data_IF_586671227270
#
_entry.id   IF_586671227270
#
_cell.length_a   1.000
_cell.length_b   1.000
_cell.length_c   1.000
_cell.angle_alpha   90.00
_cell.angle_beta   90.00
_cell.angle_gamma   90.00
#
_symmetry.space_group_name_H-M   'P 1'
#
loop_
_entity.id
_entity.type
_entity.pdbx_description
1 polymer ?
#
# COMPACT_ATOMS: atom_id res chain seq x y z
N UNK A 1 15.26 18.56 21.21
CA UNK A 1 14.51 17.61 20.26
C UNK A 1 14.32 16.06 21.50
N UNK A 2 13.21 15.35 21.80
CA UNK A 2 13.95 14.35 22.52
C UNK A 2 14.72 12.41 21.59
N UNK A 3 15.48 12.12 22.44
CA UNK A 3 16.27 11.45 21.43
C UNK A 3 15.23 9.99 20.53
N UNK A 4 15.66 10.13 19.17
CA UNK A 4 14.50 9.25 18.33
C UNK A 4 14.53 7.91 18.83
N UNK A 5 15.52 7.19 19.61
CA UNK A 5 15.83 6.07 19.92
C UNK A 5 15.61 5.17 21.31
N UNK A 6 15.36 6.04 22.20
CA UNK A 6 14.46 6.38 23.83
C UNK A 6 13.57 7.05 24.09
N UNK A 7 13.50 7.94 23.50
CA UNK A 7 13.01 9.61 23.90
C UNK A 7 13.57 10.33 25.21
N UNK A 8 14.59 10.47 25.51
CA UNK A 8 15.29 11.18 26.74
C UNK A 8 15.14 12.28 26.00
N UNK A 9 15.39 13.13 27.04
CA UNK A 9 15.70 14.62 26.99
C UNK A 9 16.51 15.29 26.91
N UNK A 10 17.68 14.31 27.68
CA UNK A 10 18.83 14.40 28.19
C UNK A 10 20.12 14.52 26.66
N UNK A 11 20.25 15.68 25.84
CA UNK A 11 20.58 15.62 24.89
C UNK A 11 21.66 16.52 24.21
N UNK A 12 22.47 16.57 23.89
CA UNK A 12 23.38 17.47 23.82
C UNK A 12 24.13 17.56 22.31
N UNK A 13 24.49 18.69 21.85
CA UNK A 13 24.98 18.66 20.50
C UNK A 13 26.30 18.17 20.32
N UNK A 14 27.11 17.53 19.10
CA UNK A 14 27.68 16.77 18.89
C UNK A 14 28.45 17.13 17.48
N UNK A 15 28.46 18.35 16.93
CA UNK A 15 29.22 18.22 15.89
C UNK A 15 28.45 18.53 14.93
N UNK A 16 28.85 19.27 13.55
CA UNK A 16 27.88 19.51 12.62
C UNK A 16 28.80 18.96 11.38
N UNK A 17 27.99 18.81 9.91
CA UNK A 17 28.47 18.37 8.58
C UNK A 17 27.75 18.83 7.79
N UNK A 18 28.63 19.49 6.32
CA UNK A 18 27.49 20.17 5.20
C UNK A 18 27.46 18.94 4.37
N UNK A 19 26.14 19.60 3.77
CA UNK A 19 25.25 18.82 2.62
C UNK A 19 25.99 19.63 1.47
N UNK A 20 25.89 18.85 0.12
CA UNK A 20 25.77 19.39 -1.30
C UNK A 20 25.64 21.06 -1.55
N UNK A 21 24.18 21.22 -0.95
CA UNK A 21 24.13 22.88 -0.81
C UNK A 21 24.70 23.89 -0.18
N UNK A 22 25.55 23.16 0.83
CA UNK A 22 26.33 23.84 1.46
C UNK A 22 25.58 24.46 2.91
N UNK A 23 24.33 23.62 3.16
CA UNK A 23 23.57 23.94 4.46
C UNK A 23 24.30 22.73 5.57
N UNK A 24 24.17 23.20 6.86
CA UNK A 24 25.07 22.56 7.47
C UNK A 24 23.64 21.78 8.49
N UNK A 25 24.12 20.41 8.97
CA UNK A 25 23.26 19.32 9.86
C UNK A 25 24.05 19.46 11.46
N UNK A 26 23.19 19.51 11.97
CA UNK A 26 23.52 19.59 13.67
C UNK A 26 23.80 17.69 14.17
N UNK A 27 24.46 17.37 14.41
CA UNK A 27 24.40 16.12 15.01
C UNK A 27 24.52 16.12 16.65
N UNK A 28 23.70 15.43 17.59
CA UNK A 28 23.07 14.89 18.80
C UNK A 28 23.77 13.77 19.11
N UNK A 29 23.88 13.75 20.85
CA UNK A 29 24.33 12.63 21.08
C UNK A 29 23.43 12.87 22.51
N UNK A 30 22.64 11.57 22.64
CA UNK A 30 21.87 10.76 23.81
C UNK A 30 22.56 10.59 25.04
N UNK A 31 22.35 11.51 26.09
CA UNK A 31 23.37 11.40 27.45
C UNK A 31 22.30 9.91 27.62
N UNK A 32 21.30 9.45 27.50
CA UNK A 32 20.30 8.32 28.13
C UNK A 32 20.75 7.33 27.59
N UNK A 33 21.27 6.75 26.50
CA UNK A 33 21.21 5.73 25.45
C UNK A 33 22.73 6.13 24.78
N UNK A 34 23.52 6.51 24.72
CA UNK A 34 24.61 6.90 23.78
C UNK A 34 24.87 6.95 22.77
N UNK A 35 23.93 6.86 21.97
CA UNK A 35 23.36 7.26 20.76
C UNK A 35 23.55 8.34 19.89
N UNK A 36 24.33 8.50 18.77
CA UNK A 36 24.35 9.74 18.10
C UNK A 36 22.75 9.51 17.02
N UNK A 37 22.59 11.14 16.53
CA UNK A 37 21.04 11.15 15.80
C UNK A 37 21.72 12.55 15.30
N UNK A 38 20.42 13.17 14.58
CA UNK A 38 20.56 14.58 14.07
C UNK A 38 18.89 14.43 13.45
N UNK A 39 18.48 15.49 13.45
CA UNK A 39 16.82 15.94 12.25
C UNK A 39 16.63 14.42 11.38
N UNK A 40 17.26 14.74 10.70
CA UNK A 40 17.08 13.53 9.83
C UNK A 40 17.34 12.04 10.35
N UNK A 41 17.65 11.65 11.39
CA UNK A 41 17.34 10.24 12.07
C UNK A 41 16.15 9.66 12.28
N UNK A 42 16.06 8.18 11.49
CA UNK A 42 15.15 7.72 10.65
C UNK A 42 14.28 8.42 9.52
N UNK A 43 14.25 9.08 9.05
CA UNK A 43 14.06 9.60 7.72
C UNK A 43 14.53 9.33 6.33
N UNK A 44 13.46 9.52 5.49
CA UNK A 44 14.35 8.72 4.33
C UNK A 44 15.89 9.58 3.85
N UNK A 45 15.65 10.77 4.33
CA UNK A 45 17.06 11.79 3.81
C UNK A 45 18.25 11.52 5.18
N UNK A 46 17.91 10.29 6.06
CA UNK A 46 19.51 9.95 7.12
C UNK A 46 20.41 9.43 6.50
N UNK A 47 21.64 10.08 6.69
CA UNK A 47 23.12 10.09 6.08
C UNK A 47 23.12 10.34 4.69
N UNK A 48 22.10 10.94 3.53
CA UNK A 48 22.30 11.22 2.21
C UNK A 48 22.86 12.88 2.34
N UNK A 49 23.64 13.31 1.89
CA UNK A 49 24.49 14.16 1.69
C UNK A 49 24.28 15.22 0.25
N UNK A 50 23.12 14.11 -0.77
CA UNK A 50 21.87 15.09 -1.56
C UNK A 50 21.26 16.04 -0.91
N UNK A 51 21.30 16.89 -1.97
CA UNK A 51 19.56 18.04 -1.09
C UNK A 51 18.36 17.14 -1.24
N UNK A 52 17.65 17.32 -0.69
CA UNK A 52 15.74 16.39 -1.11
C UNK A 52 15.37 17.32 -1.71
N UNK A 53 15.75 18.19 -2.50
CA UNK A 53 14.73 18.82 -3.39
C UNK A 53 14.76 17.77 -4.75
N UNK A 54 16.42 17.64 -4.68
CA UNK A 54 16.64 16.19 -5.77
C UNK A 54 16.46 14.92 -5.36
N UNK A 55 16.05 14.63 -4.62
CA UNK A 55 15.55 13.43 -4.31
C UNK A 55 14.01 13.72 -4.39
N UNK A 56 13.68 14.54 -4.06
CA UNK A 56 12.10 14.66 -4.22
C UNK A 56 11.43 15.14 -6.02
N UNK A 57 12.64 15.46 -6.88
CA UNK A 57 12.44 15.58 -8.06
C UNK A 57 12.78 14.10 -8.68
N UNK A 58 13.68 13.15 -8.18
CA UNK A 58 14.01 11.88 -8.60
C UNK A 58 12.30 10.98 -8.40
N UNK A 59 11.56 11.43 -7.12
CA UNK A 59 10.49 10.85 -6.91
C UNK A 59 9.05 11.15 -7.42
N UNK A 60 9.16 12.28 -7.88
CA UNK A 60 8.23 12.70 -8.91
C UNK A 60 8.72 12.26 -10.43
N UNK A 61 9.59 12.45 -10.94
CA UNK A 61 9.92 11.76 -12.48
C UNK A 61 9.74 10.13 -12.44
N UNK A 62 9.77 9.22 -11.43
CA UNK A 62 9.82 7.72 -10.95
C UNK A 62 7.92 7.81 -10.69
N UNK A 63 7.12 8.41 -10.25
CA UNK A 63 5.64 8.36 -9.92
C UNK A 63 5.09 9.29 -11.24
N UNK A 64 6.04 9.77 -12.40
CA UNK A 64 5.17 10.00 -13.39
C UNK A 64 5.52 8.75 -14.75
N UNK A 65 6.03 7.77 -14.31
CA UNK A 65 6.23 6.54 -15.33
C UNK A 65 7.66 6.86 -15.87
N UNK A 66 8.41 7.78 -15.48
CA UNK A 66 9.95 7.19 -16.41
C UNK A 66 10.79 6.40 -16.08
N UNK A 67 11.30 5.98 -16.68
CA UNK A 67 12.37 4.91 -15.92
C UNK A 67 13.65 5.22 -15.30
N UNK A 68 14.03 4.61 -14.63
CA UNK A 68 14.82 4.62 -13.28
C UNK A 68 16.35 5.29 -14.46
N UNK A 69 16.12 4.75 -15.38
CA UNK A 69 18.21 4.67 -15.99
C UNK A 69 17.65 6.37 -16.56
N UNK A 70 16.25 6.16 -17.63
CA UNK A 70 15.79 7.76 -18.00
C UNK A 70 15.90 9.16 -16.78
N UNK A 71 15.81 8.62 -15.57
CA UNK A 71 15.70 9.79 -14.49
C UNK A 71 17.04 9.72 -14.13
N UNK A 72 17.84 8.88 -13.86
CA UNK A 72 19.45 8.85 -13.69
C UNK A 72 19.90 9.98 -14.89
N UNK A 73 19.73 9.61 -16.18
CA UNK A 73 20.29 10.94 -16.85
C UNK A 73 19.99 12.19 -16.91
N UNK A 74 18.45 12.40 -16.91
CA UNK A 74 18.04 14.02 -16.82
C UNK A 74 18.48 14.76 -14.60
N UNK A 75 19.05 13.55 -13.96
CA UNK A 75 19.20 14.15 -12.97
C UNK A 75 20.59 14.27 -12.97
N UNK A 76 21.31 13.49 -13.68
CA UNK A 76 22.89 13.23 -14.09
C UNK A 76 23.19 12.38 -12.34
N UNK A 77 22.15 11.70 -11.75
CA UNK A 77 22.64 10.61 -10.88
C UNK A 77 22.77 9.12 -11.39
N UNK A 78 23.59 8.12 -10.83
CA UNK A 78 23.85 6.97 -11.43
C UNK A 78 22.14 5.96 -11.10
N UNK A 79 21.89 4.87 -11.72
CA UNK A 79 20.51 4.41 -11.70
C UNK A 79 20.50 3.95 -10.24
N UNK A 80 21.94 3.23 -10.11
CA UNK A 80 22.01 2.63 -8.63
C UNK A 80 21.90 3.65 -7.31
N UNK A 81 21.82 4.83 -7.72
CA UNK A 81 21.70 6.18 -5.85
C UNK A 81 20.33 5.88 -6.03
N UNK A 82 19.35 6.09 -7.15
CA UNK A 82 17.69 6.38 -7.56
C UNK A 82 17.27 5.22 -6.78
N UNK A 83 17.59 3.87 -7.27
CA UNK A 83 17.29 2.35 -6.83
C UNK A 83 17.64 2.45 -5.08
N UNK A 84 18.20 2.87 -4.59
CA UNK A 84 18.87 2.88 -3.72
C UNK A 84 18.06 3.98 -2.41
N UNK A 85 17.53 5.14 -3.13
CA UNK A 85 16.48 6.26 -2.34
C UNK A 85 15.27 5.21 -2.52
N UNK A 86 14.32 4.57 -3.67
CA UNK A 86 13.14 3.58 -3.36
C UNK A 86 13.66 2.76 -2.72
N UNK A 87 14.60 2.05 -2.50
CA UNK A 87 14.75 0.96 -1.67
C UNK A 87 14.59 1.48 0.06
N UNK A 88 15.16 2.77 0.17
CA UNK A 88 15.14 3.10 1.62
C UNK A 88 12.87 3.56 2.00
N UNK A 89 12.37 4.44 0.68
CA UNK A 89 11.13 5.11 1.13
C UNK A 89 10.48 3.53 0.71
N UNK A 90 10.31 2.51 -0.01
CA UNK A 90 9.94 1.23 0.43
C UNK A 90 10.12 0.15 1.77
N UNK A 91 11.06 0.86 2.18
CA UNK A 91 11.37 0.45 3.59
C UNK A 91 11.03 0.83 4.68
N UNK A 92 10.50 1.95 4.22
CA UNK A 92 9.46 3.16 5.54
C UNK A 92 7.72 2.59 5.39
N UNK A 93 7.74 1.72 4.49
CA UNK A 93 6.13 1.33 4.42
C UNK A 93 5.46 1.16 5.07
N UNK A 94 5.35 0.31 6.44
CA UNK A 94 4.53 0.08 7.87
C UNK A 94 4.69 1.00 8.29
N UNK A 95 5.68 2.70 8.24
CA UNK A 95 5.53 3.90 9.12
C UNK A 95 4.54 4.43 8.61
N UNK A 96 4.19 3.80 7.34
CA UNK A 96 2.81 4.88 6.68
C UNK A 96 1.73 3.83 6.17
N UNK A 97 1.16 3.11 6.93
CA UNK A 97 0.16 1.94 6.66
C UNK A 97 -0.75 2.50 8.31
N UNK A 98 -1.06 3.40 8.49
CA UNK A 98 -2.24 2.66 9.37
C UNK A 98 -3.09 1.93 9.10
N UNK A 99 -3.85 1.48 10.29
CA UNK A 99 -4.78 0.55 10.14
C UNK A 99 -6.00 1.32 9.79
N UNK A 100 -7.20 0.63 9.10
CA UNK A 100 -8.56 1.38 9.19
C UNK A 100 -8.73 2.14 10.18
N UNK A 101 -9.68 3.43 10.37
CA UNK A 101 -10.50 3.65 11.56
C UNK A 101 -11.63 3.01 12.34
N UNK A 102 -11.70 2.27 13.51
CA UNK A 102 -12.56 1.36 13.72
C UNK A 102 -13.74 1.64 13.63
N UNK A 103 -14.33 2.86 13.69
CA UNK A 103 -15.86 3.05 13.43
C UNK A 103 -16.23 3.40 11.82
N UNK A 104 -15.03 3.09 11.46
CA UNK A 104 -15.46 3.53 9.34
C UNK A 104 -15.73 1.98 9.00
N UNK A 105 -17.29 2.30 7.74
CA UNK A 105 -17.35 1.44 6.66
C UNK A 105 -16.56 1.34 5.84
N UNK A 106 -15.56 0.21 5.45
CA UNK A 106 -14.68 0.41 3.88
C UNK A 106 -15.46 -1.04 3.05
N UNK A 107 -15.18 -0.85 1.63
CA UNK A 107 -15.56 -1.61 0.73
C UNK A 107 -14.03 -1.65 -0.12
N UNK A 108 -13.31 -2.98 0.19
CA UNK A 108 -12.17 -3.49 -0.69
C UNK A 108 -12.48 -4.22 -1.62
N UNK A 109 -12.02 -3.47 -2.81
CA UNK A 109 -11.54 -4.07 -3.98
C UNK A 109 -10.74 -4.70 -4.25
N UNK A 110 -10.51 -6.05 -4.76
CA UNK A 110 -9.19 -6.79 -5.31
C UNK A 110 -9.32 -7.31 -6.37
N UNK A 111 -8.27 -7.26 -6.86
CA UNK A 111 -7.58 -7.17 -8.48
C UNK A 111 -6.38 -7.88 -8.14
N UNK A 112 -6.03 -8.81 -9.81
CA UNK A 112 -4.61 -8.76 -9.79
C UNK A 112 -4.30 -8.11 -11.17
N UNK A 113 -2.97 -7.59 -10.88
CA UNK A 113 -2.07 -7.06 -12.91
C UNK A 113 -0.83 -8.34 -13.02
N UNK A 114 -0.81 -8.13 -13.94
CA UNK A 114 0.19 -9.17 -14.54
C UNK A 114 1.53 -7.67 -15.38
N UNK A 115 2.76 -7.73 -14.72
CA UNK A 115 3.95 -8.21 -16.34
C UNK A 115 5.23 -8.83 -15.91
N UNK A 116 5.81 -8.64 -17.17
CA UNK A 116 6.84 -9.76 -16.60
C UNK A 116 7.78 -9.36 -16.03
N UNK A 117 9.00 -10.33 -15.39
CA UNK A 117 10.35 -10.44 -14.50
C UNK A 117 10.67 -10.74 -14.73
N UNK A 118 12.43 -10.54 -15.53
CA UNK A 118 13.41 -10.92 -15.99
C UNK A 118 13.45 -11.39 -17.18
N UNK A 119 12.90 -12.40 -17.46
CA UNK A 119 12.73 -13.48 -18.18
C UNK A 119 11.43 -13.92 -19.06
N UNK A 120 11.01 -14.13 -20.22
CA UNK A 120 10.17 -14.25 -20.78
C UNK A 120 9.11 -15.70 -20.29
N UNK A 121 8.56 -15.54 -19.71
CA UNK A 121 7.95 -16.81 -18.65
C UNK A 121 6.23 -16.51 -19.15
N UNK A 122 6.01 -17.82 -19.84
CA UNK A 122 4.33 -17.67 -19.49
C UNK A 122 3.42 -17.07 -18.12
N UNK A 123 2.92 -16.30 -18.33
CA UNK A 123 2.03 -16.05 -17.25
C UNK A 123 2.09 -16.52 -15.60
N UNK A 124 1.82 -17.58 -16.02
CA UNK A 124 1.35 -19.20 -15.19
C UNK A 124 2.51 -19.05 -14.15
N UNK A 125 4.19 -19.21 -14.61
CA UNK A 125 5.26 -19.37 -13.98
C UNK A 125 6.16 -18.02 -13.63
N UNK A 126 5.39 -16.58 -14.21
CA UNK A 126 5.95 -15.77 -13.86
C UNK A 126 6.03 -15.10 -12.54
N UNK A 127 6.88 -14.41 -12.12
CA UNK A 127 6.53 -13.76 -10.77
C UNK A 127 5.79 -12.70 -10.86
N UNK A 128 5.64 -11.95 -11.63
CA UNK A 128 5.39 -10.48 -11.99
C UNK A 128 3.67 -10.36 -11.78
N UNK A 129 2.58 -11.30 -11.34
CA UNK A 129 1.48 -10.83 -10.50
C UNK A 129 1.84 -9.89 -9.38
N UNK A 130 0.74 -9.27 -9.63
CA UNK A 130 0.55 -8.32 -8.35
C UNK A 130 -0.56 -8.46 -8.09
N UNK A 131 -1.00 -8.74 -6.62
CA UNK A 131 -2.60 -8.86 -6.01
C UNK A 131 -2.63 -7.28 -5.54
N UNK A 132 -3.52 -6.37 -5.71
CA UNK A 132 -3.89 -5.43 -5.62
C UNK A 132 -5.21 -5.01 -4.75
N UNK A 133 -5.35 -4.71 -3.57
CA UNK A 133 -6.39 -3.95 -2.57
C UNK A 133 -6.94 -2.98 -2.39
N UNK A 134 -7.88 -2.29 -2.37
CA UNK A 134 -8.28 -0.86 -2.44
C UNK A 134 -9.14 -0.79 -2.04
N UNK A 135 -9.29 0.62 -1.09
CA UNK A 135 -10.40 0.74 -0.52
C UNK A 135 -11.31 1.50 -1.41
N UNK A 136 -12.54 1.48 -1.77
CA UNK A 136 -13.54 2.21 -2.40
C UNK A 136 -13.60 3.23 -2.60
N UNK A 137 -14.14 4.06 -1.37
CA UNK A 137 -14.66 5.25 -1.89
C UNK A 137 -13.44 6.10 -1.17
N UNK A 138 -12.23 6.00 -0.75
CA UNK A 138 -11.10 6.70 -0.16
C UNK A 138 -9.79 6.40 -1.39
N UNK A 139 -10.14 5.95 -2.13
CA UNK A 139 -9.40 5.03 -3.25
C UNK A 139 -8.36 4.46 -2.00
N UNK A 140 -7.95 4.53 -1.24
CA UNK A 140 -6.64 4.30 -0.46
C UNK A 140 -6.18 2.94 -1.10
N UNK A 141 -4.63 2.91 -1.01
CA UNK A 141 -4.33 2.13 -1.82
C UNK A 141 -3.85 0.76 -0.77
N UNK A 142 -4.41 -0.19 -0.45
CA UNK A 142 -3.91 -1.13 1.07
C UNK A 142 -3.04 -1.87 0.71
N UNK A 143 -3.21 -2.40 -0.08
CA UNK A 143 -1.93 -3.86 -0.51
C UNK A 143 -1.77 -3.56 -1.88
N UNK A 144 -0.48 -3.91 -2.07
CA UNK A 144 0.00 -4.63 -3.49
C UNK A 144 1.35 -5.44 -3.17
N UNK A 145 0.93 -6.78 -3.14
CA UNK A 145 2.08 -7.87 -3.00
C UNK A 145 2.54 -8.59 -4.46
N UNK A 146 3.52 -8.51 -4.90
CA UNK A 146 4.16 -8.90 -5.90
C UNK A 146 4.25 -10.70 -5.90
N UNK A 147 4.36 -11.41 -6.23
CA UNK A 147 4.61 -13.16 -7.01
C UNK A 147 4.29 -13.64 -7.94
N UNK A 148 4.20 -15.20 -7.82
CA UNK A 148 3.78 -15.62 -8.80
C UNK A 148 2.32 -16.10 -8.33
N UNK A 149 1.31 -16.50 -9.22
CA UNK A 149 0.09 -16.38 -9.21
C UNK A 149 -0.25 -17.79 -8.52
N UNK A 150 0.14 -18.15 -7.32
CA UNK A 150 -0.02 -19.12 -6.72
C UNK A 150 -0.30 -19.15 -5.20
N UNK A 151 -1.02 -19.90 -4.66
CA UNK A 151 -1.63 -19.83 -3.34
C UNK A 151 -0.49 -18.96 -2.29
N UNK A 152 0.29 -19.04 -2.12
CA UNK A 152 0.80 -18.28 -1.23
C UNK A 152 0.80 -16.31 -1.70
N UNK A 153 0.72 -16.11 -2.83
CA UNK A 153 0.21 -14.53 -2.94
C UNK A 153 -0.66 -14.00 -2.73
N UNK A 154 -2.04 -15.19 -2.60
CA UNK A 154 -3.24 -14.82 -1.88
C UNK A 154 -3.37 -14.80 -0.57
N UNK A 155 -2.01 -15.66 -0.09
CA UNK A 155 -2.11 -15.57 1.75
C UNK A 155 -2.09 -14.46 1.79
N UNK A 156 -0.18 -14.09 1.68
CA UNK A 156 0.12 -12.77 1.99
C UNK A 156 -0.63 -11.57 1.64
N UNK A 157 -1.35 -11.56 0.41
CA UNK A 157 -2.25 -10.10 -0.09
C UNK A 157 -3.60 -10.13 1.19
N UNK A 158 -3.77 -11.21 0.96
CA UNK A 158 -5.56 -11.26 2.24
C UNK A 158 -4.82 -11.11 3.76
N UNK A 159 -3.91 -12.14 4.06
CA UNK A 159 -2.79 -11.55 5.66
C UNK A 159 -3.19 -9.80 5.41
N UNK A 160 -2.24 -9.48 4.36
CA UNK A 160 -1.99 -8.19 5.04
C UNK A 160 -3.16 -6.80 4.55
N UNK A 161 -4.11 -7.18 3.64
CA UNK A 161 -5.09 -6.22 3.43
C UNK A 161 -6.13 -6.70 4.82
N UNK A 162 -6.37 -8.20 4.98
CA UNK A 162 -7.28 -8.22 6.45
C UNK A 162 -6.38 -7.68 7.82
N UNK A 163 -5.18 -7.56 8.00
CA UNK A 163 -4.72 -6.62 9.17
C UNK A 163 -4.97 -5.47 8.95
N UNK A 164 -5.05 -4.66 8.05
CA UNK A 164 -5.52 -2.88 7.73
C UNK A 164 -6.91 -3.00 8.07
N UNK A 165 -7.88 -3.96 7.59
CA UNK A 165 -9.65 -3.71 7.88
C UNK A 165 -10.23 -4.30 8.94
N UNK A 166 -9.39 -5.34 9.72
CA UNK A 166 -10.23 -6.15 10.50
C UNK A 166 -10.57 -4.98 12.06
N UNK A 167 -9.91 -3.81 12.44
CA UNK A 167 -10.97 -2.81 13.14
C UNK A 167 -12.10 -2.63 12.73
N UNK A 168 -12.09 -2.25 11.65
CA UNK A 168 -13.20 -1.66 10.46
C UNK A 168 -14.66 -2.03 10.75
N UNK A 169 -15.69 -1.26 11.44
CA UNK A 169 -16.94 -1.76 12.11
C UNK A 169 -17.73 -2.30 10.78
N UNK A 170 -16.99 -2.47 9.74
CA UNK A 170 -18.11 -3.17 8.37
C UNK A 170 -17.26 -2.93 7.74
N UNK A 171 -17.21 -4.37 7.00
CA UNK A 171 -16.48 -4.63 5.41
C UNK A 171 -16.84 -5.24 4.58
N UNK A 172 -17.16 -4.65 3.74
CA UNK A 172 -17.48 -5.38 2.37
C UNK A 172 -16.35 -5.82 1.01
N UNK A 173 -15.98 -7.36 1.12
CA UNK A 173 -15.06 -7.95 0.25
C UNK A 173 -15.29 -8.46 -0.43
N UNK A 174 -14.81 -7.63 -1.81
CA UNK A 174 -15.41 -7.61 -3.27
C UNK A 174 -13.97 -7.93 -4.22
N UNK A 175 -14.24 -8.94 -4.98
CA UNK A 175 -13.23 -9.65 -5.94
C UNK A 175 -13.67 -10.09 -7.08
N UNK A 176 -12.68 -9.86 -8.20
CA UNK A 176 -13.38 -10.55 -9.40
C UNK A 176 -13.22 -11.90 -10.05
N UNK A 177 -13.55 -12.69 -9.48
CA UNK A 177 -13.71 -13.82 -10.01
C UNK A 177 -12.97 -14.82 -9.30
N UNK A 178 -11.31 -14.97 -8.60
CA UNK A 178 -10.77 -15.39 -7.81
C UNK A 178 -11.19 -15.85 -6.43
N UNK A 179 -11.37 -16.81 -6.37
CA UNK A 179 -12.13 -17.90 -5.01
C UNK A 179 -10.98 -17.57 -3.69
N UNK A 180 -9.74 -17.98 -4.50
CA UNK A 180 -8.70 -17.68 -2.93
C UNK A 180 -8.46 -16.44 -2.03
N UNK A 181 -9.10 -15.20 -2.56
CA UNK A 181 -9.53 -14.60 -1.66
C UNK A 181 -10.02 -14.59 -0.53
N UNK A 182 -11.14 -15.60 -1.05
CA UNK A 182 -12.38 -15.73 0.16
C UNK A 182 -11.86 -17.00 0.95
N UNK A 183 -11.27 -17.96 0.17
CA UNK A 183 -10.46 -19.35 1.34
C UNK A 183 -9.61 -18.88 1.96
N UNK A 184 -8.68 -17.72 1.49
CA UNK A 184 -7.85 -17.43 2.61
C UNK A 184 -7.96 -16.48 3.33
N UNK A 185 -9.43 -15.63 3.23
CA UNK A 185 -9.89 -14.85 4.29
C UNK A 185 -10.93 -15.63 5.32
N UNK A 186 -11.19 -16.92 4.52
CA UNK A 186 -12.35 -17.75 5.50
C UNK A 186 -11.38 -18.06 6.36
N UNK A 187 -10.00 -18.81 6.53
CA UNK A 187 -9.22 -18.89 7.99
C UNK A 187 -9.14 -17.84 9.22
N UNK A 188 -9.51 -16.54 8.39
CA UNK A 188 -8.51 -15.39 9.30
C UNK A 188 -9.76 -14.64 9.96
N UNK A 189 -11.09 -14.67 9.18
CA UNK A 189 -12.34 -13.68 9.76
C UNK A 189 -13.61 -14.61 9.97
N UNK A 190 -13.77 -15.86 9.57
CA UNK A 190 -14.53 -16.62 9.79
C UNK A 190 -15.05 -17.16 11.58
N UNK A 191 -16.07 -17.46 12.18
CA UNK A 191 -16.53 -17.45 13.76
C UNK A 191 -17.33 -18.73 13.56
N UNK A 192 -17.47 -19.63 14.85
CA UNK A 192 -17.89 -20.50 15.21
C UNK A 192 -18.76 -19.94 16.27
N UNK A 193 -20.26 -20.30 15.96
CA UNK A 193 -21.55 -20.06 16.96
C UNK A 193 -21.86 -20.94 18.01
N UNK A 194 -21.86 -20.65 19.46
CA UNK A 194 -22.01 -21.53 20.17
C UNK A 194 -23.82 -22.59 20.28
N UNK A 195 -23.90 -23.51 20.14
CA UNK A 195 -25.18 -23.98 20.44
C UNK A 195 -25.73 -23.72 21.49
N UNK A 196 -26.96 -23.88 21.55
CA UNK A 196 -28.10 -24.20 20.65
C UNK A 196 -29.14 -23.56 20.28
N UNK A 197 -29.35 -21.96 20.25
CA UNK A 197 -30.40 -21.29 20.29
C UNK A 197 -29.95 -20.63 18.65
N UNK A 198 -28.55 -20.15 18.18
CA UNK A 198 -28.36 -19.46 17.35
C UNK A 198 -28.56 -20.35 15.81
N UNK A 199 -27.40 -21.64 15.93
CA UNK A 199 -27.48 -22.70 15.31
C UNK A 199 -28.61 -23.23 14.00
N UNK A 200 -29.85 -23.15 14.93
CA UNK A 200 -30.78 -23.84 14.36
C UNK A 200 -31.61 -23.29 13.69
N UNK A 201 -31.63 -21.89 14.03
CA UNK A 201 -32.34 -21.16 12.58
C UNK A 201 -31.80 -20.68 11.22
N UNK A 202 -30.10 -20.57 11.53
CA UNK A 202 -29.37 -20.32 10.24
C UNK A 202 -28.51 -22.07 9.18
N UNK A 203 -29.12 -22.80 9.86
CA UNK A 203 -28.21 -24.40 9.61
C UNK A 203 -26.80 -24.16 9.42
N UNK A 204 -26.03 -23.46 9.89
CA UNK A 204 -24.77 -23.44 9.76
C UNK A 204 -24.03 -22.98 10.84
N UNK A 205 -23.00 -23.98 11.58
CA UNK A 205 -22.43 -23.30 13.08
C UNK A 205 -20.83 -22.69 12.42
N UNK A 206 -20.42 -22.59 11.09
CA UNK A 206 -19.01 -21.98 10.84
C UNK A 206 -19.73 -20.82 10.13
N UNK A 207 -19.37 -19.73 9.74
CA UNK A 207 -19.64 -18.29 9.07
C UNK A 207 -18.85 -16.99 9.73
N UNK A 208 -19.42 -16.19 8.26
CA UNK A 208 -18.22 -14.93 8.49
C UNK A 208 -18.94 -14.23 9.81
N UNK A 209 -17.77 -13.28 10.28
CA UNK A 209 -17.76 -12.53 11.44
C UNK A 209 -18.64 -11.59 10.70
N UNK A 210 -19.76 -11.16 12.54
CA UNK A 210 -20.59 -9.66 12.10
C UNK A 210 -19.79 -8.87 11.09
N UNK A 211 -20.89 -7.87 10.69
CA UNK A 211 -20.09 -6.81 9.80
C UNK A 211 -19.05 -7.17 8.82
N UNK A 212 -19.04 -8.57 8.13
CA UNK A 212 -18.14 -9.06 6.63
C UNK A 212 -19.41 -9.42 5.96
N UNK A 213 -19.00 -8.62 4.76
CA UNK A 213 -19.50 -9.01 3.60
C UNK A 213 -18.53 -9.84 2.18
N UNK A 214 -18.47 -11.04 1.81
CA UNK A 214 -17.83 -11.44 0.79
C UNK A 214 -18.40 -11.88 -0.37
N UNK A 215 -17.86 -11.45 -1.71
CA UNK A 215 -18.97 -11.79 -2.52
C UNK A 215 -17.80 -11.77 -3.95
N UNK A 216 -18.38 -11.94 -5.28
CA UNK A 216 -17.25 -12.57 -6.07
C UNK A 216 -18.08 -11.61 -7.35
N UNK A 217 -17.43 -11.18 -8.17
CA UNK A 217 -18.41 -10.92 -9.59
C UNK A 217 -17.37 -12.04 -10.44
N UNK A 218 -18.46 -12.73 -11.14
CA UNK A 218 -17.58 -13.68 -11.93
C UNK A 218 -18.13 -13.09 -13.62
N UNK A 219 -17.72 -13.34 -14.62
CA UNK A 219 -17.88 -12.58 -15.80
C UNK A 219 -18.29 -14.11 -16.24
N UNK A 220 -19.16 -13.64 -17.13
CA UNK A 220 -19.99 -15.11 -17.65
C UNK A 220 -19.07 -14.86 -19.10
N UNK A 221 -19.29 -16.82 -19.91
CA UNK A 221 -18.46 -15.85 -21.16
C UNK A 221 -19.93 -15.75 -22.10
N UNK A 222 -20.86 -15.44 -22.00
CA UNK A 222 -21.56 -14.75 -22.59
C UNK A 222 -21.90 -13.42 -22.72
N UNK A 223 -21.25 -12.68 -21.74
CA UNK A 223 -21.11 -11.11 -21.28
C UNK A 223 -22.16 -10.62 -20.22
N UNK A 224 -23.17 -12.02 -19.71
CA UNK A 224 -23.62 -11.49 -18.22
C UNK A 224 -22.75 -11.99 -16.87
N UNK A 225 -22.26 -10.79 -16.37
CA UNK A 225 -21.68 -11.27 -14.98
C UNK A 225 -22.48 -11.86 -14.41
N UNK A 226 -22.81 -13.10 -13.34
CA UNK A 226 -23.12 -13.19 -12.30
C UNK A 226 -21.95 -12.84 -10.96
N UNK A 227 -22.90 -12.89 -10.16
CA UNK A 227 -22.76 -12.26 -8.66
C UNK A 227 -22.54 -13.38 -7.61
N UNK A 228 -21.92 -13.79 -6.93
CA UNK A 228 -22.05 -14.76 -5.81
C UNK A 228 -21.49 -14.18 -4.68
N UNK A 229 -22.21 -14.18 -3.52
CA UNK A 229 -21.91 -14.58 -2.00
C UNK A 229 -21.18 -15.41 -1.75
N UNK A 230 -19.98 -15.80 -1.27
CA UNK A 230 -19.30 -16.58 -0.90
C UNK A 230 -19.37 -16.99 0.58
N UNK A 231 -19.61 -18.66 1.14
CA UNK A 231 -19.80 -18.81 2.45
C UNK A 231 -20.74 -18.12 3.00
N UNK A 232 -21.35 -18.97 4.26
CA UNK A 232 -22.71 -18.33 5.01
C UNK A 232 -21.97 -16.93 5.81
N UNK A 233 -23.04 -15.89 5.54
CA UNK A 233 -23.31 -14.57 6.20
C UNK A 233 -23.31 -14.83 8.05
N UNK A 234 -22.93 -13.43 8.34
CA UNK A 234 -23.65 -14.20 9.63
C UNK A 234 -24.87 -13.41 9.64
N UNK A 235 -26.33 -13.56 10.64
CA UNK A 235 -27.87 -12.89 10.58
C UNK A 235 -28.03 -12.18 10.80
N UNK A 236 -26.66 -11.07 11.51
CA UNK A 236 -27.01 -9.60 11.36
C UNK A 236 -26.18 -8.92 10.88
N UNK A 237 -25.61 -9.41 9.23
CA UNK A 237 -24.59 -8.40 8.43
C UNK A 237 -25.75 -8.24 7.47
N UNK A 238 -25.68 -6.92 7.33
CA UNK A 238 -26.48 -6.45 5.91
C UNK A 238 -25.75 -7.16 4.57
N UNK A 239 -26.37 -7.14 3.89
CA UNK A 239 -26.05 -7.97 2.17
C UNK A 239 -26.06 -6.56 1.26
N UNK A 240 -24.95 -6.48 0.82
CA UNK A 240 -25.23 -5.51 -0.81
C UNK A 240 -26.06 -6.17 -1.44
N UNK A 241 -26.40 -4.83 -2.39
CA UNK A 241 -27.42 -5.57 -3.65
C UNK A 241 -26.52 -6.07 -4.84
N UNK A 242 -26.61 -6.70 -5.81
CA UNK A 242 -25.80 -7.44 -6.63
C UNK A 242 -25.12 -5.83 -8.34
N UNK A 243 -25.51 -5.21 -7.67
CA UNK A 243 -24.93 -3.97 -8.41
C UNK A 243 -23.82 -3.54 -7.70
N UNK A 244 -23.69 -3.50 -6.35
CA UNK A 244 -22.44 -2.85 -5.37
C UNK A 244 -21.30 -3.76 -5.54
N UNK A 245 -21.76 -5.00 -6.25
CA UNK A 245 -20.63 -6.24 -6.55
C UNK A 245 -19.89 -5.91 -7.48
N UNK A 246 -18.79 -5.36 -7.73
CA UNK A 246 -17.73 -4.96 -8.66
C UNK A 246 -16.06 -4.50 -7.93
N UNK A 247 -15.35 -4.76 -8.37
CA UNK A 247 -13.52 -4.39 -8.41
C UNK A 247 -13.32 -3.44 -9.40
N UNK A 248 -14.41 -2.60 -9.86
CA UNK A 248 -14.27 -1.48 -10.97
C UNK A 248 -12.99 -0.22 -11.10
N UNK A 249 -12.79 0.22 -9.65
CA UNK A 249 -11.56 1.39 -9.18
C UNK A 249 -10.59 0.41 -9.02
N UNK A 250 -10.73 -0.95 -8.07
CA UNK A 250 -9.00 -1.53 -8.44
C UNK A 250 -9.01 -1.88 -9.83
N UNK A 251 -9.57 -2.03 -10.91
CA UNK A 251 -9.14 -1.91 -12.32
C UNK A 251 -9.11 -0.83 -12.91
N UNK A 252 -9.21 0.52 -12.34
CA UNK A 252 -8.87 1.74 -13.05
C UNK A 252 -7.58 2.08 -12.35
N UNK A 253 -7.06 1.72 -10.77
CA UNK A 253 -6.04 1.86 -10.42
C UNK A 253 -5.09 1.04 -10.91
N UNK A 254 -4.95 -0.25 -11.36
CA UNK A 254 -4.38 -1.26 -12.60
C UNK A 254 -4.02 -0.78 -13.95
N UNK A 255 -4.97 0.42 -14.01
CA UNK A 255 -4.80 0.97 -15.40
C UNK A 255 -3.79 2.03 -15.04
N UNK A 256 -4.58 2.71 -13.95
CA UNK A 256 -3.16 3.78 -13.36
C UNK A 256 -2.13 3.29 -12.99
N UNK A 257 -1.59 2.35 -12.88
CA UNK A 257 -0.10 1.46 -12.58
C UNK A 257 0.71 1.53 -13.62
N UNK A 258 0.18 0.63 -14.64
CA UNK A 258 0.32 0.18 -15.78
C UNK A 258 0.94 2.00 -16.75
N UNK A 259 0.03 3.76 -16.55
CA UNK A 259 0.94 4.38 -16.66
C UNK A 259 2.35 5.11 -16.05
N UNK A 260 2.28 5.16 -15.25
CA UNK A 260 2.87 5.44 -13.58
C UNK A 260 4.00 5.08 -13.39
N UNK A 261 3.88 3.41 -13.72
CA UNK A 261 4.92 2.29 -13.05
C UNK A 261 5.59 1.45 -13.97
N UNK A 262 6.91 1.99 -14.79
CA UNK A 262 7.59 1.40 -15.82
C UNK A 262 7.64 0.46 -16.32
N UNK A 263 7.13 -0.34 -15.47
CA UNK A 263 7.77 -2.15 -15.17
C UNK A 263 6.63 -2.69 -15.56
N UNK A 264 5.26 -1.80 -15.86
CA UNK A 264 3.42 -2.67 -16.21
C UNK A 264 3.13 -2.13 -17.19
N UNK A 265 4.27 -1.14 -17.80
CA UNK A 265 3.72 -0.68 -19.18
C UNK A 265 3.44 -1.40 -20.15
N UNK A 266 2.09 -1.59 -20.82
CA UNK A 266 1.60 -2.53 -21.43
C UNK A 266 1.90 -2.43 -22.94
N UNK A 267 2.42 -3.33 -23.88
CA UNK A 267 2.81 -2.99 -25.20
C UNK A 267 3.81 -2.75 -25.91
N UNK A 268 5.02 -2.64 -24.62
CA UNK A 268 6.28 -1.61 -24.51
C UNK A 268 7.48 -2.81 -23.97
N UNK A 269 8.72 -2.91 -24.27
CA UNK A 269 9.43 -3.53 -23.91
C UNK A 269 9.73 -3.37 -22.39
N UNK A 270 9.27 -2.69 -21.62
CA UNK A 270 9.76 -2.64 -20.06
C UNK A 270 8.87 -3.60 -19.50
N UNK A 271 9.97 -4.03 -18.50
CA UNK A 271 9.37 -5.00 -17.61
C UNK A 271 10.46 -4.70 -16.56
N UNK A 272 10.19 -5.49 -14.88
CA UNK A 272 11.24 -5.22 -13.84
C UNK A 272 11.87 -6.44 -14.08
N UNK A 273 13.41 -6.15 -13.55
CA UNK A 273 14.23 -7.22 -13.83
C UNK A 273 14.14 -8.44 -12.56
N UNK A 274 13.63 -8.24 -11.56
CA UNK A 274 13.69 -8.81 -10.79
C UNK A 274 12.56 -8.37 -9.53
N UNK A 275 12.24 -9.73 -9.03
CA UNK A 275 10.38 -9.49 -7.99
C UNK A 275 11.11 -8.29 -6.88
N UNK A 276 11.74 -8.49 -5.99
CA UNK A 276 12.02 -7.56 -5.48
C UNK A 276 12.29 -5.96 -5.88
N UNK A 277 12.87 -5.99 -7.14
CA UNK A 277 12.92 -4.59 -7.93
C UNK A 277 11.65 -4.15 -8.62
N UNK A 278 10.80 -5.09 -8.55
CA UNK A 278 9.20 -4.77 -8.75
C UNK A 278 8.42 -4.57 -7.07
N UNK A 279 8.49 -4.86 -6.21
CA UNK A 279 7.64 -5.21 -4.62
C UNK A 279 7.97 -3.68 -4.39
N UNK A 280 9.81 -3.11 -4.65
CA UNK A 280 10.36 -1.84 -4.47
C UNK A 280 9.47 -0.52 -5.13
N UNK A 281 9.29 -0.74 -6.55
CA UNK A 281 8.75 -0.03 -7.26
C UNK A 281 7.15 0.23 -7.60
N UNK A 282 6.64 -0.98 -7.12
CA UNK A 282 5.01 -0.94 -6.47
C UNK A 282 4.74 0.01 -4.88
N UNK A 283 6.01 -0.02 -4.18
CA UNK A 283 5.23 -0.18 -2.98
C UNK A 283 5.66 1.93 -2.76
N UNK A 284 6.49 2.19 -3.84
CA UNK A 284 7.18 3.41 -4.00
C UNK A 284 5.55 4.46 -4.67
N UNK A 285 5.02 4.01 -5.42
CA UNK A 285 3.46 4.44 -6.04
C UNK A 285 2.63 4.32 -5.21
N UNK A 286 2.50 3.09 -4.44
CA UNK A 286 1.07 3.23 -3.54
C UNK A 286 1.65 3.95 -2.28
N UNK A 287 3.20 4.20 -1.75
CA UNK A 287 2.92 5.20 -0.95
C UNK A 287 2.80 7.17 -1.47
N UNK A 288 3.14 7.28 -2.67
CA UNK A 288 3.04 8.29 -3.28
C UNK A 288 1.47 8.66 -3.42
N UNK A 289 0.84 7.64 -4.28
CA UNK A 289 -0.27 7.34 -4.45
C UNK A 289 -1.09 8.15 -3.20
N UNK A 290 -0.86 7.50 -1.91
CA UNK A 290 -1.99 7.20 -0.60
C UNK A 290 -1.59 9.06 -0.15
N UNK A 291 -0.34 9.08 0.00
CA UNK A 291 -0.19 10.16 1.12
C UNK A 291 0.15 11.91 0.29
N UNK A 292 0.57 11.88 -0.85
CA UNK A 292 1.21 12.57 -1.18
C UNK A 292 0.31 13.50 -2.87
N UNK A 293 -0.15 12.46 -3.41
CA UNK A 293 -0.70 12.56 -4.40
C UNK A 293 -2.15 13.11 -4.41
N UNK A 294 -2.63 14.10 -5.12
CA UNK A 294 -4.04 14.34 -4.79
C UNK A 294 -4.48 13.37 -5.59
N UNK A 295 -5.91 12.87 -5.09
CA UNK A 295 -6.79 11.77 -6.33
C UNK A 295 -7.79 12.52 -7.08
N UNK A 296 -7.68 12.58 -8.11
CA UNK A 296 -8.37 13.37 -9.25
C UNK A 296 -9.99 13.71 -8.99
N UNK A 297 -10.61 12.05 -8.50
CA UNK A 297 -11.75 11.49 -7.80
C UNK A 297 -12.39 12.08 -6.49
N UNK A 298 -11.37 12.51 -5.63
CA UNK A 298 -11.89 13.34 -4.41
C UNK A 298 -12.28 14.90 -3.70
N UNK A 299 -11.69 15.27 -5.20
CA UNK A 299 -12.05 16.94 -5.00
C UNK A 299 -10.62 17.13 -5.18
N UNK A 300 -10.51 18.88 -5.13
CA UNK A 300 -9.17 19.51 -5.24
C UNK A 300 -8.34 19.10 -3.97
N UNK A 301 -7.39 18.75 -4.30
CA UNK A 301 -6.12 18.81 -3.04
C UNK A 301 -6.64 17.64 -2.09
N UNK A 302 -7.47 16.71 -2.53
CA UNK A 302 -7.52 15.53 -1.60
C UNK A 302 -7.05 14.46 -1.79
N UNK A 303 -5.83 13.80 -0.93
CA UNK A 303 -5.60 12.36 -1.05
C UNK A 303 -6.49 11.60 -0.61
N UNK A 304 -5.88 10.02 -0.90
CA UNK A 304 -6.41 8.86 -0.33
C UNK A 304 -6.36 8.94 0.87
N UNK A 305 -4.81 9.32 1.93
CA UNK A 305 -5.07 9.10 3.14
C UNK A 305 -5.90 10.26 3.97
N UNK A 306 -6.11 11.39 3.06
CA UNK A 306 -6.93 12.49 3.82
C UNK A 306 -8.24 11.60 4.01
N UNK A 307 -8.51 11.28 3.00
CA UNK A 307 -9.81 10.90 2.83
C UNK A 307 -10.30 9.96 3.65
N UNK A 308 -9.79 9.06 4.40
CA UNK A 308 -9.56 7.66 4.97
C UNK A 308 -9.56 8.69 6.64
N UNK A 309 -9.11 9.67 6.87
CA UNK A 309 -9.23 10.69 7.71
C UNK A 309 -7.75 10.44 8.45
N UNK A 310 -6.79 9.77 7.93
CA UNK A 310 -5.39 9.81 8.54
C UNK A 310 -4.54 11.35 8.77
N UNK A 311 -5.32 11.88 7.86
CA UNK A 311 -4.04 13.30 8.09
C UNK A 311 -5.34 14.39 7.34
N UNK A 312 -5.27 15.50 8.05
CA UNK A 312 -6.07 16.58 7.23
C UNK A 312 -5.49 17.65 5.98
N UNK A 313 -4.21 17.13 5.71
CA UNK A 313 -4.08 18.27 4.53
C UNK A 313 -2.47 17.28 3.51
N UNK A 314 -2.77 17.47 2.73
CA UNK A 314 -2.07 16.74 1.27
C UNK A 314 -0.23 16.69 2.12
N UNK A 315 0.40 15.20 2.14
CA UNK A 315 1.82 15.37 2.85
C UNK A 315 2.25 15.54 1.48
N UNK A 316 3.54 17.05 1.29
CA UNK A 316 4.72 17.30 0.87
C UNK A 316 5.25 16.04 -0.20
N UNK A 317 6.01 15.87 -1.11
CA UNK A 317 7.03 14.77 -1.04
C UNK A 317 8.25 15.70 -0.36
N UNK A 318 8.76 16.95 -0.31
CA UNK A 318 9.91 16.84 0.88
C UNK A 318 9.34 16.52 1.72
N UNK A 319 8.47 16.99 2.72
CA UNK A 319 7.94 16.34 4.00
C UNK A 319 8.07 14.44 4.30
N UNK A 320 7.43 14.30 3.08
CA UNK A 320 7.63 13.05 3.67
C UNK A 320 8.99 12.67 3.59
N UNK A 321 9.63 12.65 2.37
CA UNK A 321 10.90 12.67 2.90
C UNK A 321 12.06 12.86 4.03
N UNK A 322 11.41 13.97 5.25
CA UNK A 322 12.33 14.78 6.38
C UNK A 322 11.20 14.26 7.39
N UNK A 323 10.33 13.13 7.37
CA UNK A 323 9.67 12.43 8.54
C UNK A 323 9.43 11.09 8.55
N UNK A 324 9.48 10.64 9.71
CA UNK A 324 10.00 9.21 10.73
C UNK A 324 8.53 8.91 9.81
N UNK A 325 7.63 8.75 9.76
CA UNK A 325 6.31 8.11 9.84
C UNK A 325 5.28 9.49 9.76
N UNK A 326 3.91 8.45 9.04
CA UNK A 326 2.76 9.05 9.18
C UNK A 326 2.23 10.03 10.89
N UNK A 327 2.76 9.47 11.86
CA UNK A 327 2.16 9.49 13.15
C UNK A 327 3.14 10.92 13.56
N UNK A 328 4.18 11.37 12.89
CA UNK A 328 4.94 12.75 13.19
C UNK A 328 4.45 14.31 12.72
N UNK A 329 3.25 13.43 11.55
CA UNK A 329 2.69 14.72 11.16
C UNK A 329 1.17 14.69 11.62
N UNK A 330 0.60 13.76 12.14
CA UNK A 330 -0.70 14.02 12.92
C UNK A 330 -0.73 14.06 14.18
N UNK A 331 0.64 14.16 14.62
CA UNK A 331 0.79 14.83 16.28
C UNK A 331 1.02 16.19 15.91
#
# INVERSE_FOLDING_TARGET
MPCPHCQSSCVVKNGTYSLKDGSSVQHFLCKGCGKRFSDKTKTLMARLRTPASMVSLAFKMRSEGMGVRASGRVLDVSHSTLLRWEERMAGQASQWSPKAPDHCEVTLEHDELYTRVGENLPPQESEGWTLTTMERESRYWVTAQVGRREQDLFEQGVRTSWQWAAPALFIRWFSDGERRYAQELWALASIRLRYPQVARAYGHLKMWREGLEVAIKIKGSQGRPRRQWLYPDHPFTAVSSASEVHANHCEALNSSIRRHCSAYRRRQNHYAKTRAGLQRAITVQQLIHNWIRPHFSLGKRTTPAMRMGFISQPVTMLEFLTTRGYIAITS
#
